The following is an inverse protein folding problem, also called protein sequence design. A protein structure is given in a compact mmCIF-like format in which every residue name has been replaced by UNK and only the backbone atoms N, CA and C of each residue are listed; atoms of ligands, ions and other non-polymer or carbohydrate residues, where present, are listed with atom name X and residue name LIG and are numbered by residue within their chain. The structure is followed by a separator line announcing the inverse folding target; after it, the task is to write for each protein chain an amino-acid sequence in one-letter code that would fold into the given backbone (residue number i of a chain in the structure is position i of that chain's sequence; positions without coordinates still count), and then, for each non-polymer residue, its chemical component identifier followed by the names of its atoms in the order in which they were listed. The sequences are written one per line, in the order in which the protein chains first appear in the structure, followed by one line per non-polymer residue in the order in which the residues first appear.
data_IF_898336797731
#
_entry.id   IF_898336797731
#
_cell.length_a   1.000
_cell.length_b   1.000
_cell.length_c   1.000
_cell.angle_alpha   90.00
_cell.angle_beta   90.00
_cell.angle_gamma   90.00
#
_symmetry.space_group_name_H-M   'P 1'
#
loop_
_entity.id
_entity.type
_entity.pdbx_description
1 polymer ?
#
# COMPACT_ATOMS: atom_id res chain seq x y z
N UNK A 1 -14.06 -27.18 -6.26
CA UNK A 1 -13.74 -25.73 -5.53
C UNK A 1 -14.07 -26.05 -3.93
N UNK A 2 -13.04 -26.29 -3.43
CA UNK A 2 -12.89 -26.15 -2.21
C UNK A 2 -13.02 -24.64 -1.43
N UNK A 3 -13.89 -24.80 -0.48
CA UNK A 3 -14.05 -22.87 -0.16
C UNK A 3 -12.61 -22.65 0.76
N UNK A 4 -12.17 -21.05 0.26
CA UNK A 4 -11.25 -20.99 0.79
C UNK A 4 -11.25 -20.88 2.52
N UNK A 5 -12.29 -21.09 3.02
CA UNK A 5 -12.01 -21.59 4.83
C UNK A 5 -11.93 -23.33 4.74
N UNK A 6 -11.53 -23.71 4.09
CA UNK A 6 -11.36 -25.02 4.08
C UNK A 6 -10.21 -25.22 4.04
N UNK A 7 -9.17 -24.21 3.65
CA UNK A 7 -7.75 -24.34 4.03
C UNK A 7 -6.57 -23.77 4.90
N UNK A 8 -6.29 -24.48 5.41
CA UNK A 8 -5.76 -24.12 6.38
C UNK A 8 -3.72 -23.90 6.87
N UNK A 9 -3.37 -22.59 6.47
CA UNK A 9 -2.40 -22.03 5.95
C UNK A 9 -0.88 -22.02 7.12
N UNK A 10 -0.38 -22.94 7.87
CA UNK A 10 0.75 -22.80 8.39
C UNK A 10 2.34 -22.22 7.63
N UNK A 11 2.77 -22.53 6.35
CA UNK A 11 3.54 -21.89 5.89
C UNK A 11 2.84 -21.46 4.36
N UNK A 12 3.72 -20.71 3.57
CA UNK A 12 3.14 -20.33 2.85
C UNK A 12 4.94 -19.72 1.89
N UNK A 13 4.81 -20.24 0.47
CA UNK A 13 5.88 -19.29 -0.22
C UNK A 13 5.13 -19.04 -1.34
N UNK A 14 5.75 -17.64 -2.08
CA UNK A 14 5.12 -16.55 -2.34
C UNK A 14 6.31 -16.26 -3.50
N UNK A 15 5.41 -16.31 -4.82
CA UNK A 15 6.13 -15.78 -5.83
C UNK A 15 5.02 -14.36 -6.28
N UNK A 16 5.72 -13.24 -6.07
CA UNK A 16 5.17 -11.90 -6.45
C UNK A 16 5.89 -11.42 -7.62
N UNK A 17 5.17 -10.79 -8.80
CA UNK A 17 5.50 -9.53 -9.77
C UNK A 17 6.21 -8.56 -9.14
N UNK A 18 7.13 -8.32 -9.34
CA UNK A 18 8.32 -7.39 -9.04
C UNK A 18 9.00 -7.60 -7.66
N UNK A 19 8.57 -8.82 -7.17
CA UNK A 19 9.94 -8.72 -6.04
C UNK A 19 10.69 -8.59 -6.52
N UNK A 20 11.66 -9.34 -7.15
CA UNK A 20 12.64 -9.42 -7.63
C UNK A 20 13.08 -7.90 -7.50
N UNK A 21 12.86 -6.67 -8.39
CA UNK A 21 13.38 -5.77 -8.29
C UNK A 21 12.96 -5.18 -7.34
N UNK A 22 12.54 -5.15 -6.67
CA UNK A 22 12.02 -4.66 -4.74
C UNK A 22 13.25 -5.34 -3.87
N UNK A 23 13.42 -6.26 -4.25
CA UNK A 23 15.02 -6.77 -3.46
C UNK A 23 16.37 -6.85 -3.78
N UNK A 24 16.44 -6.20 -4.91
CA UNK A 24 17.70 -6.21 -5.95
C UNK A 24 17.85 -4.27 -5.72
N UNK A 25 16.74 -3.46 -5.79
CA UNK A 25 17.06 -2.23 -5.94
C UNK A 25 16.80 -1.71 -7.00
N UNK A 26 16.49 -2.32 -8.15
CA UNK A 26 16.23 -1.83 -9.53
C UNK A 26 17.59 -1.56 -9.91
N UNK A 27 17.96 -1.58 -11.27
CA UNK A 27 19.71 -1.71 -12.17
C UNK A 27 19.41 -0.02 -11.94
N UNK A 28 19.05 1.04 -11.32
CA UNK A 28 19.28 2.27 -11.59
C UNK A 28 19.83 2.39 -10.21
N UNK A 29 21.46 2.86 -10.29
CA UNK A 29 21.99 3.52 -9.19
C UNK A 29 21.56 3.36 -7.47
N UNK A 30 21.23 1.99 -7.32
CA UNK A 30 20.35 1.85 -6.13
C UNK A 30 21.01 0.31 -5.41
N UNK A 31 21.82 0.75 -4.02
CA UNK A 31 21.98 -0.83 -3.59
C UNK A 31 21.01 -1.96 -3.56
N UNK A 32 21.11 -2.88 -3.80
CA UNK A 32 20.16 -3.95 -3.88
C UNK A 32 20.11 -4.51 -2.49
N UNK A 33 18.73 -5.06 -1.39
CA UNK A 33 18.52 -5.35 -0.21
C UNK A 33 19.43 -6.20 0.42
N UNK A 34 20.71 -6.83 -0.70
CA UNK A 34 21.30 -7.79 0.07
C UNK A 34 22.48 -7.98 -0.83
N UNK A 35 23.54 -8.59 -0.81
CA UNK A 35 24.60 -8.81 -1.45
C UNK A 35 24.30 -9.63 -2.75
N UNK A 36 24.38 -9.33 -4.02
CA UNK A 36 23.86 -10.39 -5.61
C UNK A 36 25.36 -11.00 -5.74
N UNK A 37 25.61 -12.18 -5.06
CA UNK A 37 27.19 -13.31 -5.77
C UNK A 37 27.27 -13.44 -7.11
N UNK A 38 28.06 -13.59 -7.66
CA UNK A 38 28.16 -14.23 -9.30
C UNK A 38 27.82 -15.76 -9.07
N UNK A 39 28.28 -16.24 -7.89
CA UNK A 39 28.00 -17.64 -7.75
C UNK A 39 26.62 -18.03 -7.25
N UNK A 40 26.48 -19.28 -8.21
CA UNK A 40 25.00 -19.84 -7.63
C UNK A 40 24.08 -20.01 -6.61
N UNK A 41 25.68 -20.23 -5.59
CA UNK A 41 25.53 -20.41 -3.93
C UNK A 41 25.39 -19.58 -3.08
N UNK A 42 24.91 -18.44 -3.95
CA UNK A 42 24.56 -17.24 -2.28
C UNK A 42 23.37 -17.31 -2.13
N UNK A 43 22.33 -18.08 -1.39
CA UNK A 43 21.26 -17.62 -0.71
C UNK A 43 21.46 -16.34 0.68
N UNK A 44 21.51 -15.48 -0.15
CA UNK A 44 21.47 -14.29 0.36
C UNK A 44 20.05 -13.66 1.00
N UNK A 45 19.30 -13.73 2.40
CA UNK A 45 18.13 -13.45 2.75
C UNK A 45 17.56 -12.32 3.83
N UNK A 46 17.08 -12.06 3.41
CA UNK A 46 16.10 -10.90 4.37
C UNK A 46 15.36 -11.49 5.35
N UNK A 47 15.42 -11.72 6.82
CA UNK A 47 14.81 -12.37 7.70
C UNK A 47 14.01 -10.95 8.26
N UNK A 48 12.71 -11.21 8.60
CA UNK A 48 11.67 -9.96 9.22
C UNK A 48 11.00 -10.49 9.97
N UNK A 49 11.32 -10.18 11.37
CA UNK A 49 9.76 -10.92 12.59
C UNK A 49 8.59 -10.12 12.36
N UNK A 50 7.73 -10.51 12.14
CA UNK A 50 6.66 -9.87 12.32
C UNK A 50 5.79 -10.48 13.24
N UNK A 51 4.50 -9.76 13.47
CA UNK A 51 3.48 -10.48 15.14
C UNK A 51 2.43 -11.85 14.40
N UNK A 52 3.31 -12.53 14.90
CA UNK A 52 2.65 -14.01 15.00
C UNK A 52 3.60 -14.88 13.88
N UNK A 53 4.05 -13.97 13.16
CA UNK A 53 4.66 -14.68 12.17
C UNK A 53 6.32 -14.40 11.63
N UNK A 54 7.15 -15.25 10.96
CA UNK A 54 8.66 -15.18 10.65
C UNK A 54 7.96 -14.91 8.38
N UNK A 55 8.42 -13.76 8.15
CA UNK A 55 8.74 -13.44 6.89
C UNK A 55 10.24 -13.78 6.39
N UNK A 56 11.00 -14.31 5.34
CA UNK A 56 11.90 -14.55 4.52
C UNK A 56 12.05 -14.42 3.11
N UNK A 57 12.78 -12.83 2.83
CA UNK A 57 12.61 -12.71 1.82
C UNK A 57 13.94 -13.29 0.92
N UNK A 58 13.93 -13.82 0.10
CA UNK A 58 15.34 -14.70 -0.52
C UNK A 58 15.54 -14.34 -2.29
N UNK A 59 16.44 -14.60 -3.17
CA UNK A 59 16.69 -14.25 -4.60
C UNK A 59 17.46 -15.55 -4.70
N UNK A 60 16.83 -16.55 -5.70
CA UNK A 60 17.80 -17.52 -5.93
C UNK A 60 18.18 -17.48 -7.78
N UNK A 61 18.81 -18.32 -8.21
CA UNK A 61 19.31 -18.39 -9.82
C UNK A 61 18.84 -19.96 -10.03
N UNK A 62 17.71 -19.83 -10.80
CA UNK A 62 17.56 -21.36 -11.45
C UNK A 62 18.26 -21.45 -13.15
N UNK A 63 19.44 -22.50 -13.38
CA UNK A 63 19.60 -22.74 -13.94
C UNK A 63 18.58 -23.39 -15.34
N UNK A 64 18.39 -23.21 -16.56
CA UNK A 64 17.60 -23.59 -17.40
C UNK A 64 18.91 -24.26 -18.83
N UNK A 65 18.77 -25.46 -18.66
CA UNK A 65 19.45 -26.19 -20.14
C UNK A 65 18.90 -26.75 -20.92
N UNK A 66 18.62 -25.90 -21.95
CA UNK A 66 18.15 -26.54 -23.01
C UNK A 66 18.96 -26.89 -24.01
N UNK A 67 19.05 -27.96 -24.99
CA UNK A 67 19.98 -29.07 -25.68
C UNK A 67 21.01 -27.70 -26.69
N UNK A 68 20.92 -26.59 -26.20
CA UNK A 68 21.65 -25.78 -27.19
C UNK A 68 22.05 -24.47 -26.08
N UNK A 69 21.57 -23.82 -25.29
CA UNK A 69 21.58 -23.23 -24.25
C UNK A 69 21.30 -23.08 -22.87
N UNK A 70 22.24 -22.54 -21.90
CA UNK A 70 22.31 -22.56 -20.98
C UNK A 70 21.76 -20.92 -20.95
N UNK A 71 20.51 -20.95 -19.80
CA UNK A 71 20.24 -19.54 -19.55
C UNK A 71 20.13 -19.58 -17.85
N UNK A 72 20.72 -18.48 -17.08
CA UNK A 72 20.46 -18.40 -16.04
C UNK A 72 19.64 -17.65 -15.78
N UNK A 73 18.17 -17.83 -14.50
CA UNK A 73 16.80 -16.61 -14.82
C UNK A 73 17.34 -16.56 -13.24
N UNK A 74 17.18 -15.46 -12.83
CA UNK A 74 16.75 -14.97 -11.49
C UNK A 74 15.72 -14.82 -11.35
N UNK A 75 15.16 -14.96 -9.76
CA UNK A 75 14.23 -15.24 -9.11
C UNK A 75 14.00 -14.97 -7.56
N UNK A 76 12.70 -13.89 -7.37
CA UNK A 76 12.48 -14.28 -5.70
C UNK A 76 11.35 -14.43 -5.07
N UNK A 77 11.96 -15.00 -4.73
CA UNK A 77 10.72 -15.30 -3.19
C UNK A 77 10.30 -14.53 -1.87
N UNK A 78 8.78 -14.61 -1.57
CA UNK A 78 8.87 -14.84 0.15
C UNK A 78 7.85 -16.39 0.84
N UNK A 79 8.86 -16.52 1.66
CA UNK A 79 8.59 -17.35 2.89
C UNK A 79 8.12 -16.80 3.82
N UNK A 80 6.68 -17.12 4.11
CA UNK A 80 5.87 -16.81 5.78
C UNK A 80 5.82 -17.82 6.39
N UNK A 81 6.33 -18.06 7.66
CA UNK A 81 5.63 -19.37 8.50
C UNK A 81 5.17 -18.11 9.32
N UNK A 82 3.96 -19.44 9.95
CA UNK A 82 3.23 -18.94 10.86
C UNK A 82 3.38 -19.35 12.36
N UNK A 83 3.84 -18.69 13.49
CA UNK A 83 4.75 -18.96 14.50
C UNK A 83 3.23 -19.44 15.57
N UNK A 84 1.89 -18.66 15.67
CA UNK A 84 1.11 -18.78 16.40
C UNK A 84 -0.09 -19.64 15.97
N UNK A 85 0.41 -20.54 15.15
CA UNK A 85 -0.23 -21.55 14.66
C UNK A 85 -1.18 -21.49 13.01
N UNK A 86 -2.02 -22.47 12.70
CA UNK A 86 -2.44 -22.18 11.39
C UNK A 86 -4.04 -21.34 11.40
N UNK A 87 -3.70 -20.51 10.11
CA UNK A 87 -4.89 -19.35 9.67
C UNK A 87 -5.62 -19.90 7.91
N UNK A 88 -6.82 -19.50 8.33
CA UNK A 88 -7.76 -19.73 7.18
C UNK A 88 -6.97 -19.17 5.91
N UNK A 89 -6.86 -19.24 4.42
CA UNK A 89 -6.18 -19.06 3.46
C UNK A 89 -6.86 -17.31 3.59
N UNK A 90 -8.00 -17.09 3.70
CA UNK A 90 -8.97 -16.05 3.62
C UNK A 90 -8.07 -14.74 4.55
N UNK A 91 -7.96 -14.82 6.15
CA UNK A 91 -7.28 -14.60 6.83
C UNK A 91 -5.25 -14.33 6.59
N UNK A 92 -4.93 -15.78 5.90
CA UNK A 92 -3.66 -15.53 5.36
C UNK A 92 -3.09 -14.59 4.37
N UNK A 93 -4.15 -14.66 3.34
CA UNK A 93 -4.44 -13.47 2.32
C UNK A 93 -4.21 -12.03 2.72
N UNK A 94 -5.41 -11.92 3.33
CA UNK A 94 -5.17 -10.36 3.75
C UNK A 94 -4.40 -9.90 4.98
N UNK A 95 -3.97 -10.93 5.96
CA UNK A 95 -2.93 -10.23 6.95
C UNK A 95 -1.23 -10.48 6.35
N UNK A 96 -1.10 -10.87 5.82
CA UNK A 96 0.57 -11.43 4.99
C UNK A 96 0.66 -11.37 3.57
N UNK A 97 0.06 -12.27 2.71
CA UNK A 97 0.24 -11.81 1.29
C UNK A 97 -0.14 -10.69 0.93
N UNK A 98 -1.32 -10.21 1.04
CA UNK A 98 -2.00 -8.79 0.25
C UNK A 98 -0.74 -7.62 0.41
N UNK A 99 -0.32 -7.69 1.82
CA UNK A 99 0.22 -6.71 2.66
C UNK A 99 1.74 -6.38 1.95
N UNK A 100 2.60 -7.74 1.49
CA UNK A 100 3.74 -8.14 0.84
C UNK A 100 3.45 -7.74 -0.69
N UNK A 101 2.13 -7.98 -1.00
CA UNK A 101 2.27 -7.56 -2.66
C UNK A 101 1.98 -6.05 -2.47
N UNK A 102 1.00 -5.60 -1.74
CA UNK A 102 1.22 -4.27 -1.68
C UNK A 102 2.16 -3.37 -1.32
N UNK A 103 3.70 -4.05 -0.57
CA UNK A 103 4.94 -3.39 -0.19
C UNK A 103 5.57 -3.40 -1.77
N UNK A 104 5.48 -4.50 -2.91
CA UNK A 104 5.65 -4.36 -3.88
C UNK A 104 5.55 -3.58 -4.76
N UNK A 105 4.12 -3.41 -4.82
CA UNK A 105 3.66 -2.33 -5.21
C UNK A 105 4.10 -1.01 -5.32
N UNK A 106 4.27 -1.03 -3.67
CA UNK A 106 4.83 0.37 -3.80
C UNK A 106 6.29 0.70 -4.08
N UNK A 107 6.76 -0.20 -3.64
CA UNK A 107 8.18 0.06 -4.23
C UNK A 107 8.61 0.06 -5.17
N UNK A 108 7.63 -0.45 -6.60
CA UNK A 108 8.02 -0.51 -7.86
C UNK A 108 7.31 0.26 -8.72
N UNK A 109 6.15 1.33 -7.79
CA UNK A 109 5.22 1.89 -8.33
C UNK A 109 4.28 1.26 -9.56
N UNK A 110 4.40 -0.07 -9.88
CA UNK A 110 4.05 -1.06 -10.85
C UNK A 110 2.92 -1.39 -10.24
N UNK A 111 1.81 -1.89 -10.82
CA UNK A 111 0.77 -2.99 -10.23
C UNK A 111 1.79 -4.05 -9.96
N UNK A 112 1.34 -4.65 -9.35
CA UNK A 112 1.79 -6.07 -8.43
C UNK A 112 0.61 -7.32 -8.26
N UNK A 113 1.17 -8.65 -8.55
CA UNK A 113 -0.12 -9.63 -8.24
C UNK A 113 0.84 -10.98 -7.89
N UNK A 114 0.64 -11.68 -7.11
CA UNK A 114 1.05 -12.72 -6.51
C UNK A 114 0.87 -13.83 -8.03
N UNK A 115 2.16 -14.15 -8.32
CA UNK A 115 2.37 -15.46 -9.53
C UNK A 115 2.35 -16.84 -8.92
N UNK A 116 2.63 -16.54 -7.61
CA UNK A 116 2.40 -18.65 -7.27
C UNK A 116 2.44 -18.36 -5.72
N UNK A 117 1.30 -19.07 -5.18
CA UNK A 117 1.27 -19.27 -3.89
C UNK A 117 1.55 -20.87 -3.27
N UNK A 118 2.11 -21.16 -3.21
CA UNK A 118 2.07 -22.83 -2.17
C UNK A 118 1.95 -22.42 -0.83
N UNK A 119 1.20 -23.53 -0.59
CA UNK A 119 0.68 -23.39 1.00
C UNK A 119 0.81 -24.53 1.45
N UNK A 120 1.45 -24.72 2.85
CA UNK A 120 1.37 -26.01 3.66
C UNK A 120 0.20 -26.40 4.43
N UNK A 121 -0.30 -27.14 4.15
CA UNK A 121 -1.70 -27.51 5.10
C UNK A 121 -1.02 -28.66 6.00
N UNK A 122 -0.95 -28.29 7.84
CA UNK A 122 -0.59 -29.74 8.44
C UNK A 122 -1.97 -30.44 9.08
N UNK A 123 -2.61 -29.73 8.98
CA UNK A 123 -4.47 -30.69 9.40
C UNK A 123 -5.08 -31.46 8.44
N UNK A 124 -4.32 -31.60 7.33
CA UNK A 124 -4.41 -32.92 6.47
C UNK A 124 -3.62 -33.82 6.77
N UNK A 125 -2.44 -34.11 7.30
CA UNK A 125 -1.91 -34.96 7.88
C UNK A 125 -2.28 -36.18 8.22
N UNK A 126 -2.72 -37.14 8.22
CA UNK A 126 -3.18 -38.16 9.07
C UNK A 126 -2.02 -38.73 9.89
N UNK A 127 -2.45 -38.71 11.23
CA UNK A 127 -1.18 -39.15 11.94
C UNK A 127 -0.65 -40.79 12.21
N UNK A 128 -0.95 -41.03 11.15
CA UNK A 128 -0.57 -42.82 11.12
C UNK A 128 0.63 -43.08 9.99
N UNK A 129 -0.01 -41.86 8.90
CA UNK A 129 1.37 -41.76 7.54
C UNK A 129 2.55 -41.20 7.94
N UNK A 130 3.72 -42.25 7.71
CA UNK A 130 5.19 -42.52 7.44
C UNK A 130 5.93 -41.18 6.86
N UNK A 131 4.17 -40.98 5.74
CA UNK A 131 5.00 -39.96 4.49
C UNK A 131 4.53 -38.58 4.96
N UNK A 132 3.98 -38.20 6.22
CA UNK A 132 4.16 -37.28 7.21
C UNK A 132 5.26 -35.78 7.32
N UNK A 133 6.39 -36.31 6.26
CA UNK A 133 7.19 -35.19 5.58
C UNK A 133 6.54 -34.28 4.34
N UNK A 134 5.67 -34.57 3.54
CA UNK A 134 5.02 -34.13 2.73
C UNK A 134 3.38 -33.78 3.39
N UNK A 135 3.38 -32.65 4.23
CA UNK A 135 2.66 -31.26 4.52
C UNK A 135 2.30 -31.56 3.31
N UNK A 136 0.85 -31.76 2.32
CA UNK A 136 0.00 -31.45 1.61
C UNK A 136 0.15 -29.94 0.77
N UNK A 137 1.11 -30.05 -0.17
CA UNK A 137 1.30 -28.72 -0.49
C UNK A 137 0.95 -27.80 -1.25
N UNK A 138 -0.65 -27.34 -1.10
CA UNK A 138 -1.20 -26.79 -1.67
C UNK A 138 -1.04 -25.83 -2.80
N UNK A 139 -0.73 -25.78 -4.15
CA UNK A 139 -0.76 -24.91 -4.81
C UNK A 139 -1.91 -24.08 -5.18
N UNK A 140 -2.15 -22.89 -4.95
CA UNK A 140 -3.04 -22.33 -4.58
C UNK A 140 -2.72 -21.28 -6.00
N UNK A 141 -3.48 -21.52 -7.44
CA UNK A 141 -3.87 -21.28 -8.36
C UNK A 141 -4.80 -19.79 -8.38
N UNK A 142 -4.55 -18.53 -9.34
CA UNK A 142 -5.05 -17.43 -9.05
C UNK A 142 -5.14 -17.05 -10.72
N UNK A 143 -6.15 -16.30 -11.25
CA UNK A 143 -6.06 -15.49 -12.15
C UNK A 143 -5.96 -14.08 -12.22
N UNK A 144 -5.04 -13.40 -12.30
CA UNK A 144 -4.39 -12.03 -12.21
C UNK A 144 -5.64 -11.29 -13.06
N UNK A 145 -6.06 -10.22 -12.03
CA UNK A 145 -6.99 -9.30 -12.78
C UNK A 145 -6.52 -8.38 -13.50
N UNK A 146 -5.47 -8.73 -14.70
CA UNK A 146 -4.88 -8.05 -15.69
C UNK A 146 -3.89 -9.26 -16.17
N UNK A 147 -3.90 -9.13 -17.60
CA UNK A 147 -3.12 -10.44 -17.74
C UNK A 147 -1.61 -10.02 -18.03
N UNK A 148 -0.52 -10.59 -17.17
CA UNK A 148 0.29 -10.07 -17.61
C UNK A 148 1.22 -10.56 -18.62
N UNK A 149 2.14 -9.22 -18.96
CA UNK A 149 3.02 -8.72 -20.26
C UNK A 149 4.54 -9.30 -19.32
N UNK A 150 4.79 -10.87 -20.11
CA UNK A 150 5.88 -10.87 -19.73
C UNK A 150 7.20 -9.74 -20.06
N UNK A 151 7.66 -9.08 -19.25
CA UNK A 151 8.62 -7.89 -18.69
C UNK A 151 10.33 -9.14 -19.53
N UNK A 152 10.00 -8.60 -21.23
CA UNK A 152 10.91 -9.55 -21.81
C UNK A 152 12.78 -9.24 -21.53
N UNK A 153 13.01 -7.92 -20.67
CA UNK A 153 14.16 -7.70 -20.22
C UNK A 153 14.29 -7.06 -18.65
N UNK A 154 15.22 -7.08 -18.65
CA UNK A 154 16.13 -6.45 -17.26
C UNK A 154 15.53 -4.96 -17.68
N UNK A 155 14.30 -4.29 -16.72
CA UNK A 155 13.95 -3.43 -16.87
C UNK A 155 14.99 -2.17 -16.17
N UNK A 156 15.51 -0.71 -16.44
CA UNK A 156 16.35 -0.07 -15.52
C UNK A 156 15.10 0.65 -14.89
N UNK A 157 14.58 -0.01 -13.52
CA UNK A 157 13.53 0.67 -12.55
C UNK A 157 14.63 1.40 -11.67
N UNK A 158 14.59 2.72 -11.34
CA UNK A 158 14.36 3.19 -10.23
C UNK A 158 13.46 2.47 -9.19
N UNK A 159 13.55 2.76 -7.94
CA UNK A 159 12.11 2.48 -6.78
C UNK A 159 11.93 3.18 -6.71
N UNK A 160 10.63 3.48 -6.18
CA UNK A 160 9.82 4.25 -5.33
C UNK A 160 9.98 4.64 -3.86
N UNK A 161 10.37 3.04 -3.63
CA UNK A 161 10.56 2.96 -2.27
C UNK A 161 12.04 1.82 -2.49
N UNK A 162 13.44 2.15 -2.52
CA UNK A 162 14.11 0.86 -2.33
C UNK A 162 14.19 0.94 -1.04
N UNK A 163 14.13 -0.67 -0.14
CA UNK A 163 13.88 -1.37 1.04
C UNK A 163 15.96 -0.96 0.85
N UNK A 164 16.91 -1.32 -0.05
CA UNK A 164 18.17 -1.91 0.38
C UNK A 164 18.21 -0.27 0.59
N UNK A 165 18.26 0.71 0.11
CA UNK A 165 18.97 2.54 0.60
C UNK A 165 17.95 2.95 2.13
N UNK A 166 17.23 2.00 2.66
CA UNK A 166 16.60 2.53 4.04
C UNK A 166 17.76 2.27 5.36
N UNK A 167 17.86 2.80 6.53
CA UNK A 167 18.73 2.21 7.29
C UNK A 167 18.68 0.64 7.81
N UNK A 168 16.75 0.35 8.13
CA UNK A 168 16.84 -0.78 8.97
C UNK A 168 15.49 -1.15 8.01
N UNK A 169 15.81 -1.80 7.05
CA UNK A 169 14.87 -3.06 5.95
C UNK A 169 13.94 -3.78 6.58
N UNK A 170 14.49 -4.55 7.65
CA UNK A 170 13.92 -5.26 8.23
C UNK A 170 12.44 -4.38 9.52
N UNK A 171 12.92 -3.54 9.65
CA UNK A 171 11.97 -2.68 10.68
C UNK A 171 11.06 -1.78 9.80
N UNK A 172 11.23 -1.38 9.08
CA UNK A 172 10.84 -0.94 7.77
C UNK A 172 9.26 -1.36 7.40
N UNK A 173 9.87 -3.10 7.22
CA UNK A 173 8.82 -3.91 6.72
C UNK A 173 7.85 -3.88 8.14
N UNK A 174 8.46 -4.53 8.92
CA UNK A 174 7.69 -4.84 10.20
C UNK A 174 6.42 -3.01 10.25
N UNK A 175 6.88 -2.24 10.28
CA UNK A 175 6.19 -0.94 10.45
C UNK A 175 5.39 -0.46 9.02
N UNK A 176 5.39 -1.43 8.14
CA UNK A 176 4.19 -1.68 6.74
C UNK A 176 3.33 -2.66 7.62
N UNK A 177 3.77 -3.27 7.95
CA UNK A 177 2.06 -4.12 8.69
C UNK A 177 1.66 -3.91 9.04
N UNK A 178 2.10 -3.29 10.27
CA UNK A 178 1.90 -2.32 11.71
C UNK A 178 0.92 -1.67 10.98
N UNK A 179 1.49 -0.49 9.95
CA UNK A 179 0.61 0.58 8.90
C UNK A 179 -0.76 0.03 8.51
N UNK A 180 -0.99 -1.00 7.63
CA UNK A 180 -1.44 -1.83 7.15
C UNK A 180 -2.85 -2.39 8.27
N UNK A 181 -2.30 -2.77 9.44
CA UNK A 181 -3.92 -3.00 10.40
C UNK A 181 -4.48 -1.53 11.05
N UNK A 182 -3.39 -0.36 11.17
CA UNK A 182 -4.17 0.94 11.83
C UNK A 182 -4.47 1.38 10.82
N UNK A 183 -4.48 1.10 9.05
CA UNK A 183 -5.34 1.65 8.24
C UNK A 183 -6.55 1.00 7.80
N UNK A 184 -6.58 -0.55 7.67
CA UNK A 184 -7.51 -1.39 7.88
C UNK A 184 -8.33 -1.27 6.87
N UNK A 185 -10.20 -0.73 6.38
CA UNK A 185 -10.53 -0.70 5.84
C UNK A 185 -10.71 0.12 4.85
N UNK A 186 -9.50 1.40 4.88
CA UNK A 186 -9.09 2.13 4.36
C UNK A 186 -7.95 1.95 3.51
N UNK A 187 -7.15 1.35 3.71
CA UNK A 187 -6.01 0.55 2.94
C UNK A 187 -5.94 0.39 1.04
N UNK A 188 -7.32 -0.44 1.14
CA UNK A 188 -7.61 -0.77 -0.28
C UNK A 188 -7.73 0.52 -1.26
N UNK A 189 -8.82 1.31 -0.66
CA UNK A 189 -8.59 2.68 -1.82
C UNK A 189 -7.32 2.86 -2.68
N UNK A 190 -6.39 3.03 -2.00
CA UNK A 190 -4.90 3.78 -2.35
C UNK A 190 -4.02 2.18 -3.52
N UNK A 191 -4.31 1.01 -2.68
CA UNK A 191 -3.91 0.01 -4.12
C UNK A 191 -4.24 -0.39 -4.95
N UNK A 192 -6.14 -0.53 -4.55
CA UNK A 192 -6.54 -0.99 -5.39
C UNK A 192 -6.38 0.42 -6.92
N UNK A 193 -6.52 1.31 -6.32
CA UNK A 193 -6.22 2.84 -7.46
C UNK A 193 -5.05 3.01 -8.07
N UNK A 194 -3.67 2.25 -7.76
CA UNK A 194 -2.37 1.76 -7.96
C UNK A 194 -2.51 0.56 -8.63
N UNK A 195 -3.36 -0.22 -8.73
CA UNK A 195 -3.17 -1.77 -9.26
C UNK A 195 -4.07 -1.58 -10.46
N UNK A 196 -5.04 -0.45 -10.38
CA UNK A 196 -5.58 -0.68 -11.78
C UNK A 196 -5.13 1.05 -12.74
N UNK A 197 -4.20 0.62 -13.96
CA UNK A 197 -4.32 1.89 -14.53
C UNK A 197 -5.05 2.43 -15.70
N UNK A 198 -6.34 1.80 -16.08
CA UNK A 198 -7.27 1.51 -16.82
C UNK A 198 -8.60 2.62 -16.11
N UNK A 199 -8.27 3.08 -14.40
CA UNK A 199 -9.45 3.95 -13.63
C UNK A 199 -9.76 5.04 -14.44
N UNK A 200 -10.86 5.71 -14.54
CA UNK A 200 -10.87 7.10 -15.13
C UNK A 200 -10.25 7.98 -13.54
N UNK A 201 -9.58 9.32 -14.21
CA UNK A 201 -9.07 10.19 -12.99
C UNK A 201 -10.10 10.51 -12.22
N UNK A 202 -11.43 10.89 -12.69
CA UNK A 202 -12.41 11.03 -11.65
C UNK A 202 -12.26 10.15 -10.55
N UNK A 203 -12.34 8.42 -10.87
CA UNK A 203 -12.17 7.60 -9.89
C UNK A 203 -11.68 7.21 -9.34
N UNK A 204 -10.19 7.76 -9.27
CA UNK A 204 -8.74 7.90 -8.95
C UNK A 204 -8.64 9.07 -8.20
N UNK A 205 -9.21 10.06 -8.41
CA UNK A 205 -9.24 10.95 -7.47
C UNK A 205 -9.75 10.69 -5.83
N UNK A 206 -11.35 10.27 -6.40
CA UNK A 206 -12.54 9.80 -5.33
C UNK A 206 -11.92 8.89 -4.52
N UNK A 207 -11.36 7.97 -4.67
CA UNK A 207 -10.33 6.71 -4.15
C UNK A 207 -9.24 7.64 -2.99
N UNK A 208 -8.17 8.07 -3.95
CA UNK A 208 -7.64 8.97 -3.13
C UNK A 208 -7.92 9.86 -2.20
N UNK A 209 -8.75 9.99 -2.52
CA UNK A 209 -9.51 11.49 -1.67
C UNK A 209 -9.54 11.06 -0.46
N UNK A 210 -10.53 9.90 -0.67
CA UNK A 210 -10.86 8.82 0.83
C UNK A 210 -9.93 8.07 1.09
N UNK A 211 -9.23 7.70 0.72
CA UNK A 211 -7.64 7.10 1.49
C UNK A 211 -7.21 8.47 2.29
N UNK A 212 -6.93 9.41 1.47
CA UNK A 212 -6.57 10.73 2.22
C UNK A 212 -7.48 11.14 3.97
N UNK A 213 -8.51 10.93 3.92
CA UNK A 213 -9.49 10.96 4.07
C UNK A 213 -9.37 10.51 5.55
N UNK A 214 -9.59 9.02 5.61
CA UNK A 214 -9.98 7.99 6.40
C UNK A 214 -8.07 7.39 6.89
N UNK A 215 -6.77 7.99 6.21
CA UNK A 215 -5.70 8.00 6.53
C UNK A 215 -5.42 8.88 7.89
N UNK A 216 -5.71 10.04 7.44
CA UNK A 216 -5.73 11.07 8.37
C UNK A 216 -6.52 10.91 9.32
N UNK A 217 -7.93 10.77 9.43
CA UNK A 217 -8.72 10.11 10.55
C UNK A 217 -8.40 9.04 11.53
N UNK A 218 -7.36 7.98 11.26
CA UNK A 218 -6.68 6.74 11.63
C UNK A 218 -5.58 7.41 12.23
N UNK A 219 -4.79 7.76 11.78
CA UNK A 219 -3.49 8.13 11.96
C UNK A 219 -3.18 9.73 13.17
N UNK A 220 -3.77 10.83 12.26
CA UNK A 220 -3.56 11.65 12.60
C UNK A 220 -5.08 12.92 12.89
N UNK A 221 -5.74 12.37 13.72
CA UNK A 221 -7.07 12.78 13.83
C UNK A 221 -6.88 14.03 14.71
N UNK A 222 -7.05 15.67 14.69
CA UNK A 222 -7.06 16.25 15.72
C UNK A 222 -8.77 16.95 15.91
N UNK A 223 -9.44 17.02 16.45
CA UNK A 223 -10.65 17.19 16.06
C UNK A 223 -10.89 19.04 16.68
N UNK A 224 -11.15 20.13 15.84
CA UNK A 224 -10.85 21.45 16.64
C UNK A 224 -10.98 21.73 18.09
N UNK A 225 -12.29 21.08 18.40
CA UNK A 225 -12.37 21.74 19.71
C UNK A 225 -12.10 20.48 20.82
N UNK A 226 -11.90 20.13 22.11
CA UNK A 226 -12.36 19.87 22.89
C UNK A 226 -13.65 18.66 22.73
N UNK A 227 -13.54 17.37 22.80
CA UNK A 227 -14.93 16.71 22.68
C UNK A 227 -16.51 17.02 23.70
N UNK A 228 -15.52 16.80 24.73
CA UNK A 228 -16.74 17.29 25.56
C UNK A 228 -17.20 18.96 26.04
N UNK A 229 -16.54 19.97 25.41
CA UNK A 229 -17.25 21.11 25.00
C UNK A 229 -17.96 20.93 23.67
N UNK A 230 -17.32 20.77 22.97
CA UNK A 230 -18.60 20.59 21.80
C UNK A 230 -19.53 19.79 21.47
N UNK A 231 -19.83 18.85 22.80
CA UNK A 231 -20.71 17.83 22.77
C UNK A 231 -21.38 18.65 23.67
N UNK A 232 -21.21 19.46 24.67
CA UNK A 232 -22.13 20.49 26.10
C UNK A 232 -22.31 21.76 24.69
N UNK A 233 -21.86 22.30 24.28
CA UNK A 233 -22.43 23.36 23.44
C UNK A 233 -23.23 22.84 22.28
N UNK A 234 -23.23 21.73 21.46
CA UNK A 234 -24.05 21.33 20.78
C UNK A 234 -25.70 20.78 21.17
N UNK A 235 -25.66 20.15 22.45
CA UNK A 235 -26.93 20.25 23.83
C UNK A 235 -27.38 21.43 23.70
N UNK A 236 -26.51 22.42 24.31
CA UNK A 236 -27.11 23.94 24.15
C UNK A 236 -27.88 24.33 23.33
N UNK A 237 -26.96 24.20 21.96
CA UNK A 237 -27.76 24.87 20.97
C UNK A 237 -29.05 24.34 20.83
N UNK A 238 -29.07 23.11 20.69
CA UNK A 238 -30.24 21.87 20.14
C UNK A 238 -31.31 22.44 20.96
N UNK A 239 -31.39 22.56 22.67
CA UNK A 239 -32.49 22.93 23.10
C UNK A 239 -32.76 24.75 23.28
N UNK A 240 -32.30 25.33 22.48
CA UNK A 240 -32.54 26.54 21.95
C UNK A 240 -33.80 26.60 21.01
N UNK A 241 -34.02 25.35 20.28
CA UNK A 241 -34.82 25.10 19.36
C UNK A 241 -35.81 24.68 19.47
N UNK A 242 -37.02 25.13 20.05
CA UNK A 242 -38.59 25.04 20.20
C UNK A 242 -38.90 23.77 19.32
N UNK A 243 -38.85 23.66 17.79
CA UNK A 243 -39.17 22.50 17.04
C UNK A 243 -38.90 21.76 17.20
N UNK A 244 -39.57 20.29 16.69
CA UNK A 244 -38.80 18.91 17.03
C UNK A 244 -38.12 18.67 15.39
N UNK A 245 -39.10 19.13 14.76
CA UNK A 245 -38.34 18.48 12.76
C UNK A 245 -37.04 19.33 12.92
N UNK A 246 -37.14 21.05 13.33
CA UNK A 246 -35.90 21.33 12.91
C UNK A 246 -34.62 21.14 13.84
N UNK A 247 -34.55 21.01 15.35
CA UNK A 247 -34.16 19.86 15.80
C UNK A 247 -33.16 18.70 15.55
N UNK A 248 -34.14 17.94 14.92
CA UNK A 248 -33.71 16.92 13.97
C UNK A 248 -32.66 16.83 13.42
N UNK A 249 -33.26 18.12 12.13
CA UNK A 249 -32.02 18.69 10.92
C UNK A 249 -31.01 19.25 11.49
N UNK A 250 -30.97 19.74 12.65
CA UNK A 250 -29.77 20.46 12.79
C UNK A 250 -28.75 19.64 13.60
N UNK A 251 -29.40 18.70 14.58
CA UNK A 251 -28.26 17.86 15.33
C UNK A 251 -27.94 16.60 14.17
N UNK A 252 -28.58 16.63 13.20
CA UNK A 252 -27.66 15.75 12.03
C UNK A 252 -26.46 16.55 11.65
N UNK A 253 -26.36 17.35 11.51
CA UNK A 253 -25.37 18.29 10.76
C UNK A 253 -24.53 19.05 12.22
N UNK A 254 -25.17 19.02 13.01
CA UNK A 254 -23.87 19.21 14.12
C UNK A 254 -22.93 17.81 15.02
N UNK A 255 -23.74 16.86 14.48
CA UNK A 255 -23.25 15.49 14.52
C UNK A 255 -21.35 15.72 14.51
N UNK A 256 -21.31 16.13 13.13
CA UNK A 256 -20.11 16.53 12.18
C UNK A 256 -19.61 17.71 12.77
N UNK A 257 -19.76 18.51 13.32
CA UNK A 257 -19.50 20.25 13.69
C UNK A 257 -17.97 19.83 13.87
N UNK A 258 -17.81 19.35 14.84
CA UNK A 258 -16.44 18.82 15.52
C UNK A 258 -15.45 17.77 14.52
N UNK A 259 -15.50 17.95 13.63
CA UNK A 259 -14.76 17.00 12.69
C UNK A 259 -14.22 17.85 11.77
N UNK A 260 -12.58 17.43 11.90
CA UNK A 260 -11.71 17.83 10.15
C UNK A 260 -12.14 17.51 9.31
N UNK A 261 -12.39 19.04 8.45
CA UNK A 261 -13.23 18.25 6.59
C UNK A 261 -12.24 18.03 6.30
N UNK A 262 -12.29 17.34 4.43
CA UNK A 262 -11.40 17.12 3.92
C UNK A 262 -10.69 17.63 3.22
N UNK A 263 -11.03 19.30 2.99
CA UNK A 263 -10.14 20.12 2.90
C UNK A 263 -9.11 20.39 3.78
N UNK A 264 -9.20 20.61 5.19
CA UNK A 264 -7.88 20.46 6.65
C UNK A 264 -7.10 19.62 6.39
N UNK A 265 -7.89 18.34 6.38
CA UNK A 265 -6.92 17.52 6.37
C UNK A 265 -6.27 16.53 5.21
N UNK A 266 -6.36 17.23 4.14
CA UNK A 266 -5.63 17.16 2.65
C UNK A 266 -4.52 18.25 2.81
N UNK A 267 -4.88 19.43 3.18
CA UNK A 267 -3.50 20.59 3.21
C UNK A 267 -2.92 19.97 4.55
N UNK A 268 -3.35 19.46 5.65
CA UNK A 268 -2.31 18.53 6.82
C UNK A 268 -1.31 17.95 6.46
N UNK A 269 -1.94 17.28 5.54
CA UNK A 269 -1.03 15.86 4.91
C UNK A 269 -0.21 16.43 4.04
N UNK A 270 -0.27 17.36 2.96
CA UNK A 270 0.83 18.13 2.31
C UNK A 270 1.42 19.13 2.94
N UNK A 271 1.36 19.71 4.05
CA UNK A 271 1.92 20.79 4.80
C UNK A 271 3.32 19.51 5.81
N UNK A 272 2.51 18.33 6.42
CA UNK A 272 3.40 17.37 6.57
C UNK A 272 4.68 16.90 5.92
N UNK A 273 4.44 16.83 4.14
CA UNK A 273 5.16 16.20 3.16
C UNK A 273 6.19 17.19 2.64
N UNK A 274 5.95 18.64 2.90
CA UNK A 274 6.74 19.67 2.89
C UNK A 274 7.83 19.30 2.44
N UNK A 275 8.76 18.87 3.75
CA UNK A 275 10.18 18.84 3.93
C UNK A 275 10.92 17.67 3.03
N UNK A 276 9.74 16.58 2.83
CA UNK A 276 10.19 15.32 2.17
C UNK A 276 10.00 15.68 0.29
N UNK A 277 9.68 16.93 0.15
CA UNK A 277 8.75 17.13 -1.64
C UNK A 277 9.34 18.73 -1.60
N UNK A 278 10.78 18.67 -1.47
CA UNK A 278 11.21 20.02 -1.08
C UNK A 278 11.44 20.56 -3.12
N UNK A 279 11.74 19.35 -3.55
CA UNK A 279 11.94 19.77 -5.02
C UNK A 279 10.21 19.87 -5.67
N UNK A 280 9.37 19.80 -4.97
CA UNK A 280 7.94 19.70 -5.36
C UNK A 280 7.26 20.69 -4.81
N UNK A 281 7.38 21.70 -5.17
CA UNK A 281 7.01 22.47 -4.14
C UNK A 281 4.75 23.10 -3.70
N UNK A 282 4.31 22.65 -2.81
CA UNK A 282 2.87 22.65 -2.61
C UNK A 282 2.38 24.36 -1.70
N UNK A 283 1.48 24.69 -2.44
CA UNK A 283 1.00 25.68 -1.50
C UNK A 283 -0.36 24.46 -0.57
N UNK A 284 0.11 23.87 0.73
CA UNK A 284 -0.82 22.98 1.01
C UNK A 284 -2.63 23.82 1.31
N UNK A 285 -2.99 25.05 1.49
CA UNK A 285 -4.00 25.22 1.15
C UNK A 285 -5.15 25.47 -0.14
N UNK A 286 -4.46 25.03 -1.16
CA UNK A 286 -4.86 25.22 -2.37
C UNK A 286 -4.93 24.12 -2.70
N UNK A 287 -3.64 23.24 -2.48
CA UNK A 287 -4.36 21.58 -2.65
C UNK A 287 -5.39 21.18 -1.85
N UNK A 288 -5.00 21.33 -0.43
CA UNK A 288 -6.75 21.14 0.05
C UNK A 288 -8.09 21.31 -0.47
N UNK A 289 -7.86 22.23 -1.10
CA UNK A 289 -9.05 23.03 -1.74
C UNK A 289 -9.33 22.32 -3.16
N UNK A 290 -8.25 22.57 -3.72
CA UNK A 290 -8.68 21.47 -5.07
C UNK A 290 -9.15 19.87 -4.93
N UNK A 291 -9.08 19.57 -3.43
CA UNK A 291 -8.80 17.92 -3.73
C UNK A 291 -10.57 17.90 -3.22
N UNK A 292 -10.66 18.90 -2.13
CA UNK A 292 -11.92 19.09 -1.77
C UNK A 292 -13.29 19.28 -2.73
N UNK A 293 -12.99 20.49 -3.43
CA UNK A 293 -13.77 20.92 -4.46
C UNK A 293 -13.76 19.87 -5.86
N UNK A 294 -12.78 19.54 -5.89
CA UNK A 294 -13.14 19.22 -7.16
C UNK A 294 -14.20 17.21 -6.96
N UNK A 295 -13.77 16.81 -5.86
CA UNK A 295 -14.55 15.43 -5.45
C UNK A 295 -15.73 15.87 -4.61
N UNK A 296 -15.75 17.32 -4.27
CA UNK A 296 -17.62 17.30 -4.18
C UNK A 296 -18.29 17.72 -5.46
N UNK A 297 -17.62 18.54 -6.69
CA UNK A 297 -17.83 18.45 -7.65
C UNK A 297 -18.19 16.92 -8.09
N UNK A 298 -17.54 15.94 -8.29
CA UNK A 298 -17.75 14.60 -9.12
C UNK A 298 -18.91 14.02 -8.14
N UNK A 299 -18.96 14.17 -6.86
CA UNK A 299 -20.11 13.84 -6.08
C UNK A 299 -21.65 14.03 -6.31
N UNK A 300 -21.58 15.65 -6.17
CA UNK A 300 -22.97 16.09 -6.23
C UNK A 300 -23.24 16.62 -7.78
N UNK A 301 -22.21 16.61 -8.56
CA UNK A 301 -22.75 17.38 -9.96
C UNK A 301 -23.59 18.50 -9.69
N UNK A 302 -23.27 19.40 -8.86
CA UNK A 302 -23.39 20.82 -8.36
C UNK A 302 -23.77 22.09 -9.48
N UNK A 303 -23.11 23.10 -8.80
CA UNK A 303 -22.36 24.25 -9.48
C UNK A 303 -20.93 23.95 -9.36
N UNK A 304 -20.58 24.05 -10.68
CA UNK A 304 -18.85 24.29 -10.55
C UNK A 304 -18.31 25.57 -9.63
N UNK A 305 -17.17 25.07 -8.92
CA UNK A 305 -16.80 26.09 -7.95
C UNK A 305 -15.08 26.05 -8.43
N UNK A 306 -15.05 27.42 -8.29
CA UNK A 306 -13.38 27.93 -8.76
C UNK A 306 -11.94 26.85 -8.95
N UNK A 307 -11.86 26.53 -7.90
CA UNK A 307 -10.88 24.95 -8.26
C UNK A 307 -10.90 23.57 -8.48
N UNK A 308 -12.34 23.39 -9.07
CA UNK A 308 -12.65 22.59 -9.82
C UNK A 308 -11.92 22.05 -11.06
N UNK A 309 -10.68 20.89 -10.77
CA UNK A 309 -9.96 20.76 -11.48
C UNK A 309 -10.54 19.96 -12.91
N UNK A 310 -10.62 20.02 -14.11
CA UNK A 310 -10.46 19.37 -14.95
C UNK A 310 -9.41 18.96 -16.09
N UNK A 311 -8.90 18.31 -17.35
CA UNK A 311 -8.39 17.58 -17.95
C UNK A 311 -6.71 17.38 -16.97
N UNK A 312 -5.64 18.15 -18.57
CA UNK A 312 -4.83 18.10 -17.67
C UNK A 312 -4.84 18.49 -16.52
N UNK A 313 -5.44 19.55 -15.81
CA UNK A 313 -5.09 20.08 -14.57
C UNK A 313 -5.66 18.88 -13.17
N UNK A 314 -7.14 17.84 -13.76
CA UNK A 314 -6.86 16.94 -13.20
C UNK A 314 -6.03 16.12 -12.97
N UNK A 315 -5.37 15.73 -14.03
CA UNK A 315 -3.91 15.08 -14.25
C UNK A 315 -3.04 15.39 -13.41
N UNK A 316 -2.59 16.12 -13.20
CA UNK A 316 -1.56 16.90 -12.30
C UNK A 316 -2.00 16.78 -10.61
N UNK A 317 -3.14 17.26 -10.42
CA UNK A 317 -4.14 17.03 -9.31
C UNK A 317 -3.94 15.38 -9.00
N UNK A 318 -4.52 14.38 -9.51
CA UNK A 318 -4.72 12.98 -8.75
C UNK A 318 -2.83 12.74 -9.33
N UNK A 319 -1.72 12.80 -9.59
CA UNK A 319 -0.56 12.98 -9.13
C UNK A 319 -0.01 13.26 -8.17
N UNK A 320 -0.22 14.57 -7.87
CA UNK A 320 0.13 15.32 -6.37
C UNK A 320 -0.15 14.58 -5.32
N UNK A 321 -1.81 14.49 -5.52
CA UNK A 321 -2.17 13.48 -4.19
C UNK A 321 -1.54 12.32 -4.14
N UNK A 322 -1.42 11.52 -5.26
CA UNK A 322 -0.26 10.61 -5.52
C UNK A 322 1.02 10.70 -4.83
N UNK A 323 1.54 11.75 -4.49
CA UNK A 323 3.02 12.39 -4.34
C UNK A 323 2.87 11.90 -2.59
N UNK A 324 1.95 12.86 -1.99
CA UNK A 324 2.00 13.52 -1.04
C UNK A 324 1.04 12.01 -0.01
N UNK A 325 0.34 11.31 -0.61
CA UNK A 325 0.07 10.02 -0.05
C UNK A 325 1.50 9.25 0.58
N UNK A 326 2.03 9.23 -0.73
CA UNK A 326 3.14 8.29 -0.62
C UNK A 326 4.45 9.09 0.27
N UNK A 327 4.31 10.06 0.22
CA UNK A 327 5.92 10.60 1.01
C UNK A 327 4.94 10.32 2.71
N UNK A 328 3.61 10.83 3.14
CA UNK A 328 3.45 10.35 4.19
C UNK A 328 3.16 9.15 4.88
N UNK A 329 3.19 7.82 3.90
CA UNK A 329 3.33 6.52 3.91
C UNK A 329 4.65 6.39 4.46
N UNK A 330 5.41 6.13 3.88
CA UNK A 330 7.03 6.67 4.09
C UNK A 330 7.26 7.29 5.47
N UNK A 331 6.98 8.01 5.60
CA UNK A 331 7.24 8.96 7.38
C UNK A 331 6.44 8.21 8.14
N UNK A 332 5.41 7.46 7.98
CA UNK A 332 4.61 6.60 9.22
C UNK A 332 4.92 5.19 9.04
N UNK A 333 6.08 4.56 8.22
CA UNK A 333 6.84 3.54 8.62
C UNK A 333 8.38 4.20 8.79
N UNK A 334 8.50 5.27 9.28
CA UNK A 334 9.85 5.31 10.34
C UNK A 334 10.82 6.00 9.66
N UNK A 335 10.62 6.07 8.51
CA UNK A 335 11.64 7.03 7.59
C UNK A 335 11.71 8.57 7.65
N UNK A 336 12.91 9.03 7.87
CA UNK A 336 13.28 10.68 8.02
C UNK A 336 13.09 11.47 6.66
N UNK A 337 12.73 12.63 6.40
CA UNK A 337 12.37 13.11 5.43
C UNK A 337 13.26 13.70 4.35
N UNK A 338 14.67 12.96 4.53
CA UNK A 338 15.67 13.00 3.66
C UNK A 338 15.80 11.85 2.88
N UNK A 339 15.27 10.84 3.95
CA UNK A 339 15.26 9.52 3.26
C UNK A 339 14.39 9.07 2.25
N UNK A 340 12.79 9.95 2.83
CA UNK A 340 11.51 10.01 1.89
C UNK A 340 11.88 10.68 0.46
N UNK A 341 12.83 11.89 0.66
CA UNK A 341 13.44 13.17 -0.02
C UNK A 341 13.77 12.20 -1.77
N UNK A 342 15.02 11.48 -0.89
CA UNK A 342 15.66 10.57 -1.83
C UNK A 342 14.93 9.17 -2.95
N UNK A 343 13.85 8.82 -2.13
CA UNK A 343 13.36 7.95 -2.45
C UNK A 343 12.24 8.46 -3.80
N UNK A 344 11.43 9.35 -3.12
CA UNK A 344 10.46 10.28 -4.10
C UNK A 344 11.60 10.83 -5.52
N UNK A 345 12.59 11.01 -5.55
CA UNK A 345 13.41 11.58 -6.50
C UNK A 345 13.96 10.34 -7.38
N UNK A 346 14.25 9.22 -6.85
CA UNK A 346 14.17 8.03 -7.69
C UNK A 346 13.30 7.80 -8.30
N UNK A 347 12.26 7.00 -7.26
CA UNK A 347 10.83 6.43 -8.15
C UNK A 347 9.86 7.63 -9.62
N UNK A 348 10.52 8.83 -9.02
CA UNK A 348 10.02 9.87 -10.00
C UNK A 348 10.51 9.89 -11.63
N UNK A 349 11.55 9.35 -11.31
CA UNK A 349 12.54 8.96 -12.24
C UNK A 349 11.88 7.78 -13.88
N UNK A 350 11.01 7.18 -12.85
CA UNK A 350 10.40 6.07 -13.64
C UNK A 350 9.22 6.59 -14.33
N UNK A 351 8.58 7.29 -14.15
CA UNK A 351 7.12 7.93 -14.20
C UNK A 351 7.85 8.94 -15.51
N UNK A 352 8.05 8.60 -16.59
CA UNK A 352 8.11 9.57 -18.39
C UNK A 352 6.72 10.17 -18.80
N UNK A 353 6.03 10.41 -17.49
CA UNK A 353 4.71 10.86 -17.77
C UNK A 353 4.35 11.88 -16.75
N UNK A 354 4.80 12.32 -15.85
CA UNK A 354 4.75 13.50 -15.04
C UNK A 354 4.60 14.91 -15.67
N UNK A 355 4.28 15.64 -15.89
CA UNK A 355 4.20 16.95 -15.95
C UNK A 355 5.43 18.02 -15.74
#
# INVERSE_FOLDING_TARGET
MASTDEVSVTEARLEVQGLLEAVTGGVVDSPPLFAISATADAHDALSVALPLASLTLHVGAGESIARHTSSVTLGAAAHIKLEAGPVPLAEFDQRYAGPLRDLVMFATAEPSWIESLRVADLSRIAPEDSWAQHAAEIEVVRRPPVEAVPKTSASYYALMLNLGAVPDPSATIVEWFSLRDQLGPVWPLFFATLERTDLPLENRLMNLAGFAEGYHRALHDEPPLETGICEAETKDMLAQIPDAEHRRVYREALLHANSQTLRERAAWLARRAVGALDQWPLDAEAFGQQISQTRNWFAHLGTRAAHVQAGEDLVRLVHRVELVLRANLMLDIGLDERTVANNIASGMRLVSSWP
#
